data_IF_838284418073
#
_entry.id   IF_838284418073
#
_cell.length_a   1.000
_cell.length_b   1.000
_cell.length_c   1.000
_cell.angle_alpha   90.00
_cell.angle_beta   90.00
_cell.angle_gamma   90.00
#
_symmetry.space_group_name_H-M   'P 1'
#
loop_
_entity.id
_entity.type
_entity.pdbx_description
1 polymer ?
2 branched ?
3 non-polymer ?
4 non-polymer ?
5 non-polymer ?
6 water ?
#
# COMPACT_ATOMS: atom_id res chain seq x y z
N UNK A 1 -15.87 5.05 -0.82
CA UNK A 1 -15.18 3.71 -0.44
C UNK A 1 -14.76 3.08 -1.74
N UNK A 2 -13.90 2.05 -1.70
CA UNK A 2 -13.64 1.27 -2.90
C UNK A 2 -13.75 -0.20 -2.47
N UNK A 3 -13.99 -1.07 -3.42
CA UNK A 3 -14.21 -2.51 -3.09
C UNK A 3 -13.41 -3.39 -4.04
N UNK A 4 -13.10 -4.60 -3.56
CA UNK A 4 -12.48 -5.60 -4.42
C UNK A 4 -12.97 -6.99 -3.97
N UNK A 5 -13.42 -7.80 -4.92
CA UNK A 5 -13.89 -9.16 -4.67
C UNK A 5 -12.97 -10.18 -5.24
N UNK A 6 -12.54 -11.16 -4.43
CA UNK A 6 -11.67 -12.19 -4.95
C UNK A 6 -12.46 -13.21 -5.78
N UNK A 7 -13.75 -13.35 -5.47
CA UNK A 7 -14.55 -14.36 -6.20
C UNK A 7 -14.74 -13.87 -7.65
N UNK A 8 -14.15 -14.62 -8.59
CA UNK A 8 -14.21 -14.23 -10.02
C UNK A 8 -13.16 -13.19 -10.41
N UNK A 9 -12.27 -12.86 -9.48
CA UNK A 9 -11.22 -11.85 -9.80
C UNK A 9 -10.32 -12.30 -10.93
N UNK A 10 -9.86 -11.33 -11.71
CA UNK A 10 -8.87 -11.62 -12.71
C UNK A 10 -7.99 -10.37 -12.90
N UNK A 11 -7.04 -10.42 -13.81
CA UNK A 11 -6.21 -9.21 -13.90
C UNK A 11 -6.97 -7.94 -14.18
N UNK A 12 -8.00 -8.06 -15.00
CA UNK A 12 -8.81 -6.89 -15.34
C UNK A 12 -9.52 -6.33 -14.11
N UNK A 13 -10.19 -7.17 -13.33
CA UNK A 13 -10.92 -6.62 -12.20
C UNK A 13 -10.03 -6.10 -11.04
N UNK A 14 -8.86 -6.76 -10.96
CA UNK A 14 -7.87 -6.23 -10.02
C UNK A 14 -7.37 -4.85 -10.48
N UNK A 15 -7.10 -4.72 -11.77
CA UNK A 15 -6.66 -3.39 -12.30
C UNK A 15 -7.73 -2.33 -12.10
N UNK A 16 -9.01 -2.72 -12.22
CA UNK A 16 -10.12 -1.77 -11.95
C UNK A 16 -10.12 -1.34 -10.48
N UNK A 17 -9.81 -2.28 -9.57
CA UNK A 17 -9.74 -1.96 -8.16
C UNK A 17 -8.59 -0.98 -7.88
N UNK A 18 -7.41 -1.25 -8.41
CA UNK A 18 -6.22 -0.40 -8.15
C UNK A 18 -6.53 0.98 -8.76
N UNK A 19 -7.17 1.00 -9.93
CA UNK A 19 -7.59 2.33 -10.48
C UNK A 19 -8.57 3.10 -9.56
N UNK A 20 -9.56 2.38 -9.00
CA UNK A 20 -10.52 3.01 -8.06
C UNK A 20 -9.76 3.50 -6.81
N UNK A 21 -8.78 2.70 -6.33
CA UNK A 21 -8.05 3.04 -5.13
C UNK A 21 -7.23 4.34 -5.40
N UNK A 22 -6.52 4.37 -6.53
CA UNK A 22 -5.75 5.61 -6.86
C UNK A 22 -6.75 6.81 -6.94
N UNK A 23 -7.85 6.59 -7.60
CA UNK A 23 -8.78 7.73 -7.88
C UNK A 23 -9.53 8.19 -6.68
N UNK A 24 -9.50 7.39 -5.60
CA UNK A 24 -10.15 7.78 -4.34
C UNK A 24 -9.29 8.69 -3.46
N UNK A 25 -8.00 8.82 -3.82
CA UNK A 25 -7.05 9.59 -3.05
C UNK A 25 -7.09 11.04 -3.57
N UNK A 26 -7.39 11.98 -2.69
CA UNK A 26 -7.49 13.38 -3.20
C UNK A 26 -6.13 14.03 -3.49
N UNK A 27 -6.16 14.97 -4.45
CA UNK A 27 -4.96 15.75 -4.79
C UNK A 27 -5.46 17.05 -5.41
N UNK A 28 -4.65 18.09 -5.27
CA UNK A 28 -4.99 19.39 -5.89
C UNK A 28 -3.99 19.72 -6.99
N UNK A 29 -2.80 19.09 -7.01
CA UNK A 29 -1.78 19.37 -8.00
C UNK A 29 -1.24 18.03 -8.51
N UNK A 30 -0.66 18.05 -9.71
CA UNK A 30 0.27 17.00 -10.17
C UNK A 30 1.67 17.59 -10.29
N UNK A 31 2.67 16.78 -10.04
CA UNK A 31 4.05 17.14 -10.16
C UNK A 31 4.62 16.18 -11.19
N UNK A 32 5.14 16.75 -12.27
CA UNK A 32 5.52 15.96 -13.43
C UNK A 32 4.43 14.93 -13.84
N UNK A 33 3.16 15.39 -13.82
CA UNK A 33 1.97 14.67 -14.25
C UNK A 33 1.57 13.50 -13.29
N UNK A 34 2.14 13.53 -12.10
CA UNK A 34 1.90 12.43 -11.13
C UNK A 34 1.11 13.14 -10.03
N UNK A 35 -0.08 12.62 -9.63
CA UNK A 35 -0.80 13.18 -8.51
C UNK A 35 -0.02 13.33 -7.21
N UNK A 36 -0.12 14.54 -6.60
CA UNK A 36 0.65 14.84 -5.40
C UNK A 36 -0.30 14.69 -4.20
N UNK A 37 -0.11 13.69 -3.36
CA UNK A 37 -0.99 13.58 -2.21
C UNK A 37 -0.95 14.84 -1.30
N UNK A 38 -2.03 15.04 -0.56
CA UNK A 38 -2.19 16.25 0.28
C UNK A 38 -1.27 16.23 1.50
N UNK A 39 -0.89 17.41 2.00
CA UNK A 39 -0.07 17.50 3.21
C UNK A 39 -0.88 16.91 4.37
N UNK A 40 -2.16 17.22 4.39
CA UNK A 40 -2.97 16.88 5.56
C UNK A 40 -4.44 16.88 5.17
N UNK A 41 -5.26 16.11 5.88
CA UNK A 41 -6.73 16.12 5.74
C UNK A 41 -7.22 15.99 7.16
N UNK A 42 -8.22 16.79 7.55
CA UNK A 42 -8.67 16.79 8.96
C UNK A 42 -9.93 15.96 9.15
N UNK A 43 -10.01 15.33 10.32
CA UNK A 43 -11.17 14.52 10.68
C UNK A 43 -11.33 13.23 9.90
N UNK A 44 -12.59 12.82 9.72
CA UNK A 44 -12.89 11.51 9.11
C UNK A 44 -12.44 11.39 7.66
N UNK A 45 -12.35 12.53 6.94
CA UNK A 45 -12.10 12.49 5.50
C UNK A 45 -10.67 12.03 5.22
N UNK A 46 -9.84 11.91 6.29
CA UNK A 46 -8.46 11.47 6.13
C UNK A 46 -8.44 10.00 5.71
N UNK A 47 -9.52 9.28 5.96
CA UNK A 47 -9.48 7.77 5.84
C UNK A 47 -10.32 7.25 4.74
N UNK A 48 -9.73 6.52 3.79
CA UNK A 48 -10.49 5.79 2.84
C UNK A 48 -10.82 4.36 3.37
N UNK A 49 -12.02 3.91 3.10
CA UNK A 49 -12.46 2.52 3.45
C UNK A 49 -12.40 1.64 2.23
N UNK A 50 -11.65 0.53 2.36
CA UNK A 50 -11.48 -0.43 1.27
C UNK A 50 -12.23 -1.67 1.73
N UNK A 51 -13.27 -2.02 1.03
CA UNK A 51 -14.02 -3.26 1.34
C UNK A 51 -13.46 -4.39 0.56
N UNK A 52 -12.89 -5.41 1.23
CA UNK A 52 -12.27 -6.54 0.53
C UNK A 52 -13.03 -7.79 0.83
N UNK A 53 -13.30 -8.61 -0.20
CA UNK A 53 -14.11 -9.85 0.01
C UNK A 53 -13.28 -11.03 -0.43
N UNK A 54 -13.20 -12.05 0.43
CA UNK A 54 -12.49 -13.23 0.04
C UNK A 54 -13.33 -14.05 -0.89
N UNK A 55 -12.76 -15.16 -1.34
CA UNK A 55 -13.44 -15.94 -2.40
C UNK A 55 -14.85 -16.40 -1.94
N UNK A 56 -14.99 -16.65 -0.64
CA UNK A 56 -16.28 -17.04 -0.04
C UNK A 56 -17.23 -15.92 0.23
N UNK A 57 -16.78 -14.67 -0.02
CA UNK A 57 -17.68 -13.58 0.19
C UNK A 57 -17.64 -12.99 1.57
N UNK A 58 -16.79 -13.53 2.46
CA UNK A 58 -16.52 -12.86 3.75
C UNK A 58 -15.73 -11.61 3.59
N UNK A 59 -15.88 -10.65 4.47
CA UNK A 59 -15.33 -9.31 4.15
C UNK A 59 -14.62 -8.71 5.35
N UNK A 60 -13.61 -7.92 5.02
CA UNK A 60 -13.05 -6.97 6.03
C UNK A 60 -13.07 -5.56 5.39
N UNK A 61 -13.10 -4.54 6.25
CA UNK A 61 -12.99 -3.17 5.74
C UNK A 61 -11.67 -2.64 6.23
N UNK A 62 -10.84 -2.11 5.33
CA UNK A 62 -9.51 -1.64 5.69
C UNK A 62 -9.53 -0.09 5.64
N UNK A 63 -9.00 0.54 6.68
CA UNK A 63 -8.93 2.04 6.66
C UNK A 63 -7.53 2.47 6.19
N UNK A 64 -7.47 3.38 5.20
CA UNK A 64 -6.20 3.80 4.65
C UNK A 64 -6.12 5.35 4.75
N UNK A 65 -5.00 5.85 5.24
CA UNK A 65 -4.84 7.30 5.39
C UNK A 65 -4.57 7.82 3.96
N UNK A 66 -5.43 8.75 3.48
CA UNK A 66 -5.34 9.21 2.08
C UNK A 66 -4.14 10.15 1.77
N UNK A 67 -3.43 10.61 2.78
CA UNK A 67 -2.27 11.48 2.57
C UNK A 67 -1.03 10.64 2.28
N UNK A 68 -1.00 9.34 2.72
CA UNK A 68 0.21 8.59 2.56
C UNK A 68 0.01 7.09 2.17
N UNK A 69 -1.25 6.68 2.00
CA UNK A 69 -1.60 5.34 1.57
C UNK A 69 -1.20 4.34 2.64
N UNK A 70 -1.11 4.79 3.88
CA UNK A 70 -0.69 3.85 4.96
C UNK A 70 -1.92 3.20 5.53
N UNK A 71 -1.90 1.86 5.65
CA UNK A 71 -3.07 1.25 6.25
C UNK A 71 -2.99 1.44 7.77
N UNK A 72 -4.12 1.83 8.34
CA UNK A 72 -4.14 2.14 9.77
C UNK A 72 -4.75 1.01 10.60
N UNK A 73 -5.68 0.31 10.02
CA UNK A 73 -6.41 -0.79 10.73
C UNK A 73 -7.52 -1.29 9.90
N UNK A 74 -8.39 -2.15 10.45
CA UNK A 74 -9.37 -2.86 9.62
C UNK A 74 -10.46 -3.32 10.59
N UNK A 75 -11.61 -3.54 10.02
CA UNK A 75 -12.72 -4.08 10.75
C UNK A 75 -13.05 -5.47 10.20
N UNK A 76 -13.23 -6.41 11.12
CA UNK A 76 -13.62 -7.78 10.67
C UNK A 76 -14.75 -8.22 11.59
N UNK A 77 -15.95 -8.29 10.98
CA UNK A 77 -17.21 -8.56 11.68
C UNK A 77 -17.25 -7.42 12.71
N UNK A 78 -17.29 -7.74 14.01
CA UNK A 78 -17.65 -6.75 15.04
C UNK A 78 -16.42 -6.34 15.81
N UNK A 79 -15.23 -6.72 15.31
CA UNK A 79 -14.03 -6.32 15.99
C UNK A 79 -13.18 -5.45 15.08
N UNK A 80 -12.70 -4.31 15.61
CA UNK A 80 -11.73 -3.47 14.88
C UNK A 80 -10.36 -3.78 15.36
N UNK A 81 -9.37 -3.63 14.45
CA UNK A 81 -7.98 -3.90 14.77
C UNK A 81 -7.14 -2.71 14.28
N UNK A 82 -6.24 -2.16 15.10
CA UNK A 82 -5.39 -1.06 14.67
C UNK A 82 -3.96 -1.27 14.98
N UNK A 83 -3.07 -0.77 14.13
CA UNK A 83 -1.66 -0.87 14.50
C UNK A 83 -1.34 -0.12 15.79
N UNK A 84 -0.28 -0.57 16.42
CA UNK A 84 0.15 0.08 17.70
C UNK A 84 1.09 1.25 17.41
N UNK A 85 0.45 2.36 17.03
CA UNK A 85 1.25 3.58 16.60
C UNK A 85 0.34 4.79 16.66
N UNK A 86 0.93 5.97 16.92
CA UNK A 86 -0.04 7.04 17.17
C UNK A 86 -0.99 7.41 16.01
N UNK A 87 -0.55 7.30 14.75
CA UNK A 87 -1.43 7.63 13.61
C UNK A 87 -2.63 6.70 13.57
N UNK A 88 -2.41 5.44 14.01
CA UNK A 88 -3.47 4.47 13.99
C UNK A 88 -4.38 4.70 15.14
N UNK A 89 -3.82 5.07 16.30
CA UNK A 89 -4.68 5.35 17.43
C UNK A 89 -5.56 6.52 17.07
N UNK A 90 -4.97 7.58 16.45
CA UNK A 90 -5.76 8.69 15.92
C UNK A 90 -6.88 8.22 14.96
N UNK A 91 -6.56 7.35 13.99
CA UNK A 91 -7.56 6.86 13.06
C UNK A 91 -8.76 6.21 13.84
N UNK A 92 -8.43 5.52 14.95
CA UNK A 92 -9.47 4.77 15.71
C UNK A 92 -10.47 5.70 16.39
N UNK A 93 -10.16 7.00 16.36
CA UNK A 93 -11.14 7.99 16.77
C UNK A 93 -12.19 8.32 15.73
N UNK A 94 -11.94 7.92 14.48
CA UNK A 94 -12.82 8.24 13.37
C UNK A 94 -13.50 7.03 12.67
N UNK A 95 -12.82 5.89 12.57
CA UNK A 95 -13.33 4.80 11.77
C UNK A 95 -13.61 3.59 12.70
N UNK A 96 -14.63 2.86 12.33
CA UNK A 96 -15.04 1.57 12.95
C UNK A 96 -15.44 1.76 14.40
N UNK A 97 -15.92 2.95 14.71
CA UNK A 97 -16.35 3.21 16.09
C UNK A 97 -17.57 2.38 16.52
N UNK A 98 -18.31 1.83 15.57
CA UNK A 98 -19.42 0.94 15.94
C UNK A 98 -19.03 -0.57 16.22
N UNK A 99 -17.73 -0.90 16.12
CA UNK A 99 -17.20 -2.23 16.50
C UNK A 99 -17.56 -2.46 17.93
N UNK A 100 -17.94 -3.69 18.25
CA UNK A 100 -18.19 -4.04 19.68
C UNK A 100 -16.92 -4.07 20.52
N UNK A 101 -15.76 -4.29 19.91
CA UNK A 101 -14.51 -4.24 20.66
C UNK A 101 -13.42 -3.86 19.68
N UNK A 102 -12.42 -3.25 20.24
CA UNK A 102 -11.21 -2.78 19.53
C UNK A 102 -9.95 -3.43 20.02
N UNK A 103 -9.21 -4.15 19.14
CA UNK A 103 -7.95 -4.72 19.52
C UNK A 103 -6.83 -3.92 18.90
N UNK A 104 -5.85 -3.56 19.72
CA UNK A 104 -4.65 -2.90 19.19
C UNK A 104 -3.70 -4.06 18.90
N UNK A 105 -3.31 -4.15 17.65
CA UNK A 105 -2.29 -5.16 17.29
C UNK A 105 -1.04 -4.99 18.14
N UNK A 106 -0.18 -6.04 18.23
CA UNK A 106 1.03 -5.84 19.08
C UNK A 106 2.31 -5.33 18.34
N UNK A 107 2.09 -4.59 17.26
CA UNK A 107 3.15 -4.05 16.45
C UNK A 107 2.59 -2.86 15.72
N UNK A 108 3.53 -1.99 15.33
CA UNK A 108 3.17 -0.95 14.38
C UNK A 108 3.09 -1.51 12.96
N UNK A 109 2.74 -0.62 12.06
CA UNK A 109 2.47 -0.98 10.67
C UNK A 109 3.72 -0.94 9.77
N UNK A 110 4.90 -0.66 10.28
CA UNK A 110 5.97 -0.66 9.28
C UNK A 110 6.62 -1.99 9.01
N UNK A 111 7.21 -2.05 7.82
CA UNK A 111 7.62 -3.32 7.30
C UNK A 111 8.59 -4.01 8.24
N UNK A 112 9.52 -3.27 8.82
CA UNK A 112 10.46 -3.91 9.72
C UNK A 112 9.76 -4.59 10.94
N UNK A 113 8.81 -3.93 11.56
CA UNK A 113 8.11 -4.53 12.74
C UNK A 113 7.19 -5.65 12.33
N UNK A 114 6.54 -5.51 11.16
CA UNK A 114 5.69 -6.55 10.68
C UNK A 114 6.50 -7.80 10.37
N UNK A 115 7.66 -7.67 9.71
CA UNK A 115 8.47 -8.82 9.35
C UNK A 115 9.01 -9.48 10.60
N UNK A 116 9.33 -8.69 11.64
CA UNK A 116 9.77 -9.29 12.91
C UNK A 116 8.61 -10.16 13.48
N UNK A 117 7.41 -9.57 13.51
CA UNK A 117 6.20 -10.27 14.02
C UNK A 117 5.92 -11.52 13.20
N UNK A 118 6.07 -11.45 11.90
CA UNK A 118 5.78 -12.58 11.07
C UNK A 118 6.85 -13.66 11.11
N UNK A 119 8.05 -13.29 11.55
CA UNK A 119 9.13 -14.27 11.53
C UNK A 119 9.83 -14.43 10.19
N UNK A 120 9.53 -13.57 9.21
CA UNK A 120 10.19 -13.71 7.92
C UNK A 120 10.18 -12.36 7.17
N UNK A 121 11.17 -12.14 6.32
CA UNK A 121 11.18 -10.87 5.55
C UNK A 121 10.21 -11.00 4.44
N UNK A 122 9.83 -9.87 3.86
CA UNK A 122 8.88 -10.08 2.80
C UNK A 122 9.48 -10.60 1.47
N UNK A 123 10.80 -10.62 1.34
CA UNK A 123 11.46 -11.39 0.25
C UNK A 123 11.01 -12.84 0.21
N UNK A 124 10.53 -13.37 1.33
CA UNK A 124 10.21 -14.77 1.38
C UNK A 124 8.73 -15.08 1.48
N UNK A 125 7.85 -14.04 1.40
CA UNK A 125 6.41 -14.28 1.51
C UNK A 125 5.79 -14.12 0.12
N UNK A 126 5.21 -15.19 -0.43
CA UNK A 126 4.58 -15.05 -1.78
C UNK A 126 3.42 -14.05 -1.75
N UNK A 127 3.30 -13.31 -2.85
CA UNK A 127 2.16 -12.38 -3.01
C UNK A 127 1.45 -12.68 -4.31
N UNK A 128 0.29 -12.12 -4.44
CA UNK A 128 -0.60 -12.48 -5.60
C UNK A 128 -2.03 -12.38 -5.16
N UNK A 129 -2.96 -12.69 -6.10
CA UNK A 129 -4.36 -12.69 -5.76
C UNK A 129 -4.69 -13.87 -4.81
N UNK A 130 -4.12 -15.07 -5.04
CA UNK A 130 -4.47 -16.06 -4.03
C UNK A 130 -3.93 -15.71 -2.64
N UNK A 131 -2.75 -15.13 -2.54
CA UNK A 131 -2.22 -14.75 -1.21
C UNK A 131 -3.14 -13.69 -0.59
N UNK A 132 -3.71 -12.81 -1.41
CA UNK A 132 -4.60 -11.79 -0.86
C UNK A 132 -5.89 -12.40 -0.37
N UNK A 133 -6.41 -13.40 -1.08
CA UNK A 133 -7.58 -14.13 -0.55
C UNK A 133 -7.23 -14.74 0.81
N UNK A 134 -6.06 -15.37 0.88
CA UNK A 134 -5.64 -15.95 2.21
C UNK A 134 -5.52 -14.89 3.28
N UNK A 135 -5.03 -13.71 2.88
CA UNK A 135 -4.75 -12.67 3.86
C UNK A 135 -6.08 -12.18 4.45
N UNK A 136 -7.07 -11.93 3.58
CA UNK A 136 -8.40 -11.48 4.05
C UNK A 136 -8.95 -12.52 5.03
N UNK A 137 -8.83 -13.79 4.65
CA UNK A 137 -9.35 -14.87 5.48
C UNK A 137 -8.67 -14.89 6.85
N UNK A 138 -7.37 -14.77 6.84
CA UNK A 138 -6.62 -14.73 8.08
C UNK A 138 -7.08 -13.62 9.01
N UNK A 139 -7.29 -12.42 8.43
CA UNK A 139 -7.67 -11.28 9.24
C UNK A 139 -9.05 -11.37 9.83
N UNK A 140 -9.90 -12.30 9.32
CA UNK A 140 -11.26 -12.43 9.85
C UNK A 140 -11.26 -12.86 11.32
N UNK A 141 -10.22 -13.57 11.74
CA UNK A 141 -10.17 -14.01 13.14
C UNK A 141 -8.81 -13.74 13.72
N UNK A 142 -8.81 -13.20 14.93
CA UNK A 142 -7.58 -12.68 15.39
C UNK A 142 -6.47 -13.71 15.70
N UNK A 143 -5.31 -13.50 15.17
CA UNK A 143 -4.11 -14.28 15.45
C UNK A 143 -3.04 -13.28 15.09
N UNK A 144 -2.29 -12.81 16.08
CA UNK A 144 -1.39 -11.70 15.75
C UNK A 144 -0.18 -12.12 14.91
N UNK A 145 0.38 -13.32 15.14
CA UNK A 145 1.51 -13.72 14.29
C UNK A 145 1.03 -13.99 12.86
N UNK A 146 -0.10 -14.66 12.68
CA UNK A 146 -0.58 -14.93 11.29
C UNK A 146 -0.94 -13.60 10.62
N UNK A 147 -1.55 -12.71 11.40
CA UNK A 147 -2.00 -11.41 10.83
C UNK A 147 -0.81 -10.59 10.34
N UNK A 148 0.40 -10.73 10.93
CA UNK A 148 1.51 -9.84 10.50
C UNK A 148 1.86 -10.27 9.02
N UNK A 149 1.93 -11.56 8.73
CA UNK A 149 2.22 -11.95 7.33
C UNK A 149 1.04 -11.56 6.40
N UNK A 150 -0.20 -11.73 6.86
CA UNK A 150 -1.40 -11.35 6.06
C UNK A 150 -1.28 -9.87 5.76
N UNK A 151 -0.88 -9.08 6.74
CA UNK A 151 -0.80 -7.62 6.52
C UNK A 151 0.32 -7.26 5.56
N UNK A 152 1.47 -7.99 5.63
CA UNK A 152 2.53 -7.76 4.63
C UNK A 152 1.97 -8.05 3.24
N UNK A 153 1.13 -9.09 3.08
CA UNK A 153 0.53 -9.33 1.72
C UNK A 153 -0.45 -8.23 1.37
N UNK A 154 -1.31 -7.88 2.33
CA UNK A 154 -2.35 -6.83 2.05
C UNK A 154 -1.74 -5.47 1.66
N UNK A 155 -0.71 -5.05 2.40
CA UNK A 155 -0.08 -3.71 2.10
C UNK A 155 0.47 -3.73 0.66
N UNK A 156 1.13 -4.83 0.27
CA UNK A 156 1.81 -4.86 -1.06
C UNK A 156 0.80 -4.93 -2.16
N UNK A 157 -0.26 -5.68 -1.93
CA UNK A 157 -1.17 -5.96 -3.05
C UNK A 157 -2.21 -4.83 -3.17
N UNK A 158 -2.25 -3.85 -2.27
CA UNK A 158 -3.26 -2.74 -2.33
C UNK A 158 -2.60 -1.36 -2.39
N UNK A 159 -1.96 -0.97 -1.29
CA UNK A 159 -1.17 0.29 -1.28
C UNK A 159 0.01 0.33 -2.27
N UNK A 160 0.88 -0.70 -2.26
CA UNK A 160 2.10 -0.58 -3.07
C UNK A 160 1.78 -0.61 -4.58
N UNK A 161 0.80 -1.45 -4.93
CA UNK A 161 0.31 -1.54 -6.31
C UNK A 161 -0.35 -0.21 -6.72
N UNK A 162 -1.04 0.44 -5.77
CA UNK A 162 -1.61 1.79 -6.08
C UNK A 162 -0.42 2.74 -6.37
N UNK A 163 0.65 2.65 -5.60
CA UNK A 163 1.77 3.60 -5.83
C UNK A 163 2.54 3.39 -7.12
N UNK A 164 2.69 2.13 -7.59
CA UNK A 164 3.63 1.80 -8.68
C UNK A 164 2.96 0.92 -9.65
N UNK A 165 2.83 1.39 -10.90
CA UNK A 165 2.28 0.53 -11.93
C UNK A 165 3.02 -0.84 -12.08
N UNK A 166 4.33 -0.86 -11.88
CA UNK A 166 5.13 -2.10 -11.99
C UNK A 166 4.60 -3.11 -10.93
N UNK A 167 4.31 -2.59 -9.71
CA UNK A 167 3.81 -3.55 -8.68
C UNK A 167 2.39 -4.05 -8.97
N UNK A 168 1.49 -3.17 -9.47
CA UNK A 168 0.18 -3.58 -9.96
C UNK A 168 0.37 -4.69 -10.99
N UNK A 169 1.28 -4.49 -11.96
CA UNK A 169 1.51 -5.53 -13.00
C UNK A 169 2.05 -6.87 -12.45
N UNK A 170 2.93 -6.76 -11.47
CA UNK A 170 3.52 -7.95 -10.83
C UNK A 170 2.32 -8.73 -10.21
N UNK A 171 1.40 -8.02 -9.56
CA UNK A 171 0.29 -8.75 -8.92
C UNK A 171 -0.63 -9.34 -10.01
N UNK A 172 -0.85 -8.60 -11.08
CA UNK A 172 -1.68 -9.16 -12.14
C UNK A 172 -1.06 -10.45 -12.72
N UNK A 173 0.27 -10.50 -12.77
CA UNK A 173 1.02 -11.67 -13.23
C UNK A 173 0.82 -12.86 -12.24
N UNK A 174 0.45 -12.53 -11.01
CA UNK A 174 0.25 -13.51 -9.94
C UNK A 174 -1.22 -13.63 -9.67
N UNK A 175 -2.05 -13.56 -10.71
CA UNK A 175 -3.48 -13.61 -10.40
C UNK A 175 -3.91 -14.98 -9.96
N UNK A 176 -3.23 -16.02 -10.46
CA UNK A 176 -3.71 -17.39 -10.19
C UNK A 176 -2.58 -18.25 -9.60
N UNK A 177 -1.46 -17.64 -9.30
CA UNK A 177 -0.28 -18.33 -8.76
C UNK A 177 0.56 -17.33 -8.00
N UNK A 178 0.67 -17.50 -6.69
CA UNK A 178 1.52 -16.53 -5.97
C UNK A 178 2.98 -16.74 -6.21
N UNK A 179 3.76 -15.65 -6.02
CA UNK A 179 5.23 -15.76 -6.11
C UNK A 179 5.77 -14.64 -5.23
N UNK A 180 6.94 -14.89 -4.62
CA UNK A 180 7.59 -13.81 -3.82
C UNK A 180 7.84 -12.60 -4.76
N UNK A 181 7.81 -11.42 -4.15
CA UNK A 181 8.02 -10.18 -4.93
C UNK A 181 9.40 -10.18 -5.57
N UNK A 182 9.51 -9.57 -6.76
CA UNK A 182 10.81 -9.41 -7.38
C UNK A 182 11.60 -8.46 -6.52
N UNK A 183 12.93 -8.51 -6.71
CA UNK A 183 13.82 -7.58 -5.99
C UNK A 183 13.44 -6.13 -6.41
N UNK A 184 13.02 -5.98 -7.66
CA UNK A 184 12.61 -4.61 -8.11
C UNK A 184 11.41 -4.09 -7.31
N UNK A 185 10.42 -4.99 -7.11
CA UNK A 185 9.27 -4.61 -6.28
C UNK A 185 9.68 -4.13 -4.90
N UNK A 186 10.50 -4.94 -4.22
CA UNK A 186 10.96 -4.55 -2.86
C UNK A 186 11.70 -3.16 -2.88
N UNK A 187 12.50 -2.96 -3.92
CA UNK A 187 13.27 -1.74 -4.07
C UNK A 187 12.31 -0.53 -4.18
N UNK A 188 11.33 -0.69 -5.05
CA UNK A 188 10.33 0.39 -5.27
C UNK A 188 9.62 0.69 -3.96
N UNK A 189 9.15 -0.38 -3.25
CA UNK A 189 8.52 -0.10 -1.98
C UNK A 189 9.37 0.71 -1.03
N UNK A 190 10.61 0.29 -0.94
CA UNK A 190 11.55 0.86 0.01
C UNK A 190 11.92 2.31 -0.44
N UNK A 191 11.66 2.63 -1.70
CA UNK A 191 12.08 3.92 -2.29
C UNK A 191 10.97 4.93 -2.48
N UNK A 192 9.77 4.60 -2.05
CA UNK A 192 8.65 5.46 -2.44
C UNK A 192 8.79 6.86 -1.84
N UNK A 193 9.17 6.95 -0.56
CA UNK A 193 9.30 8.25 0.05
C UNK A 193 10.44 9.08 -0.61
N UNK A 194 11.57 8.42 -0.80
CA UNK A 194 12.76 9.03 -1.48
C UNK A 194 12.42 9.49 -2.89
N UNK A 195 11.73 8.64 -3.66
CA UNK A 195 11.36 9.03 -5.04
C UNK A 195 10.40 10.19 -5.02
N UNK A 196 9.42 10.14 -4.12
CA UNK A 196 8.40 11.18 -4.02
C UNK A 196 9.10 12.51 -3.69
N UNK A 197 10.05 12.47 -2.77
CA UNK A 197 10.75 13.69 -2.39
C UNK A 197 11.57 14.23 -3.56
N UNK A 198 12.31 13.35 -4.25
CA UNK A 198 13.26 13.84 -5.27
C UNK A 198 12.47 14.39 -6.49
N UNK A 199 11.39 13.72 -6.88
CA UNK A 199 10.51 14.25 -7.90
C UNK A 199 9.97 15.66 -7.55
N UNK A 200 9.58 15.89 -6.30
CA UNK A 200 9.19 17.24 -5.90
C UNK A 200 10.41 18.20 -5.88
N UNK A 201 11.56 17.74 -5.45
CA UNK A 201 12.76 18.69 -5.41
C UNK A 201 13.18 18.99 -6.82
N UNK A 202 12.85 18.10 -7.76
CA UNK A 202 13.30 18.34 -9.16
C UNK A 202 12.53 19.54 -9.79
N UNK A 203 11.35 19.87 -9.26
CA UNK A 203 10.62 21.12 -9.67
C UNK A 203 11.41 22.21 -8.97
N UNK A 204 11.95 23.15 -9.70
CA UNK A 204 12.92 24.00 -9.03
C UNK A 204 14.35 23.67 -9.40
N UNK A 205 14.62 22.51 -9.99
CA UNK A 205 15.97 22.07 -10.22
C UNK A 205 16.04 21.46 -11.66
N UNK A 206 15.20 22.01 -12.54
CA UNK A 206 15.22 21.63 -13.97
C UNK A 206 15.03 20.13 -14.19
N UNK A 207 14.19 19.54 -13.34
CA UNK A 207 13.92 18.08 -13.60
C UNK A 207 14.97 17.17 -12.99
N UNK A 208 16.04 17.71 -12.33
CA UNK A 208 17.17 16.92 -11.79
C UNK A 208 16.97 16.69 -10.29
N UNK A 209 17.14 15.41 -9.86
CA UNK A 209 17.11 15.07 -8.43
C UNK A 209 18.24 15.79 -7.69
N UNK A 210 17.91 16.33 -6.53
CA UNK A 210 19.00 16.81 -5.63
C UNK A 210 19.88 15.67 -5.15
N UNK A 211 19.33 14.45 -4.99
CA UNK A 211 20.08 13.27 -4.56
C UNK A 211 19.54 12.05 -5.35
N UNK A 212 20.41 11.29 -5.98
CA UNK A 212 20.06 10.14 -6.81
C UNK A 212 19.44 9.06 -5.92
N UNK A 213 18.48 8.37 -6.53
CA UNK A 213 17.80 7.26 -5.84
C UNK A 213 18.33 6.00 -6.46
N UNK A 214 18.73 5.02 -5.62
CA UNK A 214 19.23 3.74 -6.19
C UNK A 214 18.06 2.74 -6.20
N UNK A 215 17.80 2.14 -7.34
CA UNK A 215 16.77 1.07 -7.49
C UNK A 215 17.35 -0.23 -8.07
N UNK A 216 16.67 -1.35 -7.79
CA UNK A 216 17.00 -2.59 -8.51
C UNK A 216 16.07 -2.67 -9.69
N UNK A 217 16.58 -3.02 -10.86
CA UNK A 217 15.70 -3.07 -12.02
C UNK A 217 15.12 -4.45 -12.24
N UNK A 218 14.34 -4.59 -13.31
CA UNK A 218 13.63 -5.85 -13.62
C UNK A 218 14.58 -7.07 -13.88
N UNK A 219 15.85 -6.77 -14.13
CA UNK A 219 16.83 -7.82 -14.41
C UNK A 219 17.68 -8.12 -13.18
N UNK A 220 17.42 -7.45 -12.06
CA UNK A 220 18.15 -7.68 -10.83
C UNK A 220 19.36 -6.78 -10.65
N UNK A 221 19.58 -5.89 -11.62
CA UNK A 221 20.72 -4.91 -11.57
C UNK A 221 20.42 -3.57 -10.84
N UNK A 222 21.35 -3.09 -10.01
CA UNK A 222 21.20 -1.82 -9.28
C UNK A 222 21.46 -0.61 -10.15
N UNK A 223 20.51 0.33 -10.20
CA UNK A 223 20.61 1.48 -11.11
C UNK A 223 20.36 2.78 -10.38
N UNK A 224 20.95 3.85 -10.88
CA UNK A 224 20.79 5.14 -10.27
C UNK A 224 19.74 6.00 -11.02
N UNK A 225 18.76 6.54 -10.29
CA UNK A 225 17.74 7.38 -10.93
C UNK A 225 18.14 8.82 -10.55
N UNK A 226 18.34 9.67 -11.56
CA UNK A 226 18.92 11.00 -11.31
C UNK A 226 18.01 12.15 -11.80
N UNK A 227 17.02 11.86 -12.60
CA UNK A 227 16.14 12.93 -13.05
C UNK A 227 14.83 12.41 -13.54
N UNK A 228 13.89 13.30 -13.85
CA UNK A 228 12.53 12.92 -14.15
C UNK A 228 12.36 12.09 -15.43
N UNK A 229 13.33 12.16 -16.33
CA UNK A 229 13.18 11.45 -17.63
C UNK A 229 13.24 9.94 -17.43
N UNK A 230 13.58 9.46 -16.21
CA UNK A 230 13.65 8.02 -15.99
C UNK A 230 12.25 7.36 -16.11
N UNK A 231 12.22 6.11 -16.61
CA UNK A 231 10.99 5.39 -16.81
C UNK A 231 10.24 5.24 -15.45
N UNK A 232 10.99 5.23 -14.36
CA UNK A 232 10.33 5.10 -13.04
C UNK A 232 9.43 6.29 -12.78
N UNK A 233 9.86 7.48 -13.27
CA UNK A 233 9.08 8.68 -13.08
C UNK A 233 8.00 8.87 -14.17
N UNK A 234 8.36 8.55 -15.42
CA UNK A 234 7.41 8.80 -16.54
C UNK A 234 6.30 7.73 -16.58
N UNK A 235 6.64 6.48 -16.30
CA UNK A 235 5.68 5.41 -16.51
C UNK A 235 5.22 4.64 -15.28
N UNK A 236 6.06 4.57 -14.24
CA UNK A 236 5.75 3.70 -13.12
C UNK A 236 5.09 4.24 -11.83
N UNK A 237 5.67 5.26 -11.19
CA UNK A 237 5.10 5.82 -9.99
C UNK A 237 3.79 6.53 -10.29
N UNK A 238 2.77 6.37 -9.42
CA UNK A 238 1.43 6.88 -9.69
C UNK A 238 0.95 7.86 -8.67
N UNK A 239 1.66 7.99 -7.55
CA UNK A 239 1.21 8.82 -6.38
C UNK A 239 2.54 9.32 -5.73
N UNK A 240 2.55 10.62 -5.36
CA UNK A 240 3.68 11.13 -4.61
C UNK A 240 3.27 11.47 -3.17
N UNK A 241 4.10 10.96 -2.24
CA UNK A 241 4.05 11.35 -0.82
C UNK A 241 4.46 12.85 -0.76
N UNK A 242 3.62 13.66 -0.16
CA UNK A 242 3.94 15.11 -0.10
C UNK A 242 5.21 15.32 0.75
N UNK A 243 6.18 16.16 0.29
CA UNK A 243 7.39 16.41 1.10
C UNK A 243 7.07 16.98 2.48
N UNK A 244 5.92 17.61 2.64
CA UNK A 244 5.52 18.01 4.00
C UNK A 244 5.42 16.83 5.00
N UNK A 245 5.20 15.62 4.47
CA UNK A 245 5.15 14.37 5.26
C UNK A 245 6.44 13.55 5.25
N UNK A 246 7.51 14.15 4.75
CA UNK A 246 8.79 13.46 4.67
C UNK A 246 9.85 14.15 5.56
X LIG B 1 18.75 11.70 -16.80
X LIG B 1 20.24 11.96 -17.08
X LIG B 1 20.82 11.13 -18.26
X LIG B 1 20.39 9.68 -18.17
X LIG B 1 18.90 9.56 -17.86
X LIG B 1 18.57 8.12 -17.52
X LIG B 1 20.86 14.20 -16.28
X LIG B 1 20.96 15.65 -16.64
X LIG B 1 20.40 13.40 -17.27
X LIG B 1 22.25 11.13 -18.35
X LIG B 1 20.75 9.07 -19.40
X LIG B 1 18.48 10.33 -16.73
X LIG B 1 17.18 7.99 -17.41
X LIG B 1 21.16 13.81 -15.12
X LIG B 2 21.24 7.71 -19.17
X LIG B 2 21.16 6.77 -20.40
X LIG B 2 21.83 5.43 -20.01
X LIG B 2 23.33 5.63 -19.73
X LIG B 2 23.63 7.04 -19.13
X LIG B 2 24.23 8.08 -20.13
X LIG B 2 19.18 7.32 -21.84
X LIG B 2 17.83 6.83 -22.28
X LIG B 2 19.83 6.53 -20.97
X LIG B 2 21.62 4.44 -21.00
X LIG B 2 23.76 4.64 -18.83
X LIG B 2 22.46 7.49 -18.44
X LIG B 2 24.67 9.30 -19.52
X LIG B 2 19.61 8.38 -22.28
X LIG C 1 6.21 0.54 6.26
X LIG C 1 5.89 1.99 5.87
X LIG C 1 4.53 1.98 5.18
X LIG C 1 4.71 1.17 3.89
X LIG C 1 4.73 -0.29 4.33
X LIG C 1 7.62 0.46 6.47
X LIG C 1 6.01 2.86 7.02
X LIG C 1 3.58 1.33 6.03
X LIG C 1 3.75 1.44 2.87
X LIG C 1 5.69 -0.51 5.36
X LIG D 1 -7.26 -15.97 -6.93
X LIG D 1 -7.42 -17.38 -6.89
X LIG D 1 -8.60 -15.29 -7.33
X LIG D 1 -9.64 -15.62 -6.37
X LIG D 1 -8.96 -15.73 -8.75
X LIG D 1 -10.28 -15.37 -9.10
X LIG E 1 1.09 0.71 4.31
X LIG E 1 -0.20 1.01 3.66
X LIG E 1 1.04 0.06 5.69
X LIG E 1 0.80 1.10 6.71
X LIG E 1 0.79 0.52 8.00
X LIG E 1 0.77 1.67 8.99
X LIG E 1 2.11 2.15 9.39
#
# INVERSE_FOLDING_TARGET
DVSFRLSGADPSSYGMFIKDLRNALPHTEKVYNIPLLLPSVSGAGRYLLMHLFNYDGNTITVAVDVTNVYIMGYLALTTSYFFNEPAADLASQYVFRSARRKITLPYSGNYERLQIAAGKPREKIPIGLPALDTAISTLLHYDSTAAAGALLVLIQTTAEAARFKYIEQQIQERAYRDEVPSSATISLENSWSGLSKQIQLAQGNNGVFRTPTVLVDSGGNRVQITNVTSNVVTSNIQLLLNTKNI
NAG C1 C2 C3 C4 C5 C6 C7 C8 N2 O3 O4 O5 O6 O7
NAG C1 C2 C3 C4 C5 C6 C7 C8 N2 O3 O4 O5 O6 O7
RIP C1 C2 C3 C4 C5 O1 O2 O3 O4 O5
GOL C1 O1 C2 O2 C3 O3
PEG C1 O1 C2 O2 C3 C4 O4
#
